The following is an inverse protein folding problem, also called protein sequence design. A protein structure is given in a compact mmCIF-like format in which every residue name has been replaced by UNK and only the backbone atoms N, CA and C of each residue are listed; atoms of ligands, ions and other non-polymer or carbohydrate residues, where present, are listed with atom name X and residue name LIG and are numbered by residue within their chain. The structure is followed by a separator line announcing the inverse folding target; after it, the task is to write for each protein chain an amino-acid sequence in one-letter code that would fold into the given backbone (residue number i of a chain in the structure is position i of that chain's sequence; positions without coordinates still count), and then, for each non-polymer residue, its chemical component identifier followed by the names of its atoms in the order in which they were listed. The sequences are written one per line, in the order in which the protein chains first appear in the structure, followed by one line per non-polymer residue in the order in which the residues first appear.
data_IF_343924757670
#
_entry.id   IF_343924757670
#
_cell.length_a   1.000
_cell.length_b   1.000
_cell.length_c   1.000
_cell.angle_alpha   90.00
_cell.angle_beta   90.00
_cell.angle_gamma   90.00
#
_symmetry.space_group_name_H-M   'P 1'
#
loop_
_entity.id
_entity.type
_entity.pdbx_description
1 polymer ?
#
# COMPACT_ATOMS: atom_id res chain seq x y z
N UNK A 1 2.54 24.14 36.89
CA UNK A 1 4.10 23.40 36.54
C UNK A 1 3.76 22.14 35.86
N UNK A 2 2.63 21.43 35.52
CA UNK A 2 2.29 20.28 34.87
C UNK A 2 2.64 20.38 33.17
N UNK A 3 2.38 22.06 32.51
CA UNK A 3 2.13 22.46 30.83
C UNK A 3 3.49 22.85 30.67
N UNK A 4 4.88 23.32 31.62
CA UNK A 4 6.30 23.27 30.90
C UNK A 4 6.85 22.11 30.67
N UNK A 5 6.45 21.18 31.46
CA UNK A 5 6.89 19.26 30.56
C UNK A 5 6.96 19.09 29.86
N UNK A 6 5.46 19.20 29.07
CA UNK A 6 5.09 18.84 27.66
C UNK A 6 5.63 19.93 26.83
N UNK A 7 6.15 20.95 26.69
CA UNK A 7 6.53 21.97 25.91
C UNK A 7 8.30 21.55 25.67
N UNK A 8 8.89 20.97 27.06
CA UNK A 8 10.45 20.89 26.87
C UNK A 8 10.41 19.68 25.94
N UNK A 9 9.40 18.70 26.36
CA UNK A 9 9.28 17.49 25.41
C UNK A 9 9.48 17.31 23.45
N UNK A 10 8.41 18.58 23.46
CA UNK A 10 8.78 18.93 22.39
C UNK A 10 9.65 18.75 21.48
N UNK A 11 10.75 20.04 21.84
CA UNK A 11 12.18 20.55 21.86
C UNK A 11 12.91 19.08 21.52
N UNK A 12 13.07 18.24 21.99
CA UNK A 12 14.09 17.29 22.46
C UNK A 12 13.82 15.97 21.00
N UNK A 13 12.26 16.27 20.33
CA UNK A 13 12.18 15.27 19.03
C UNK A 13 12.38 16.06 18.06
N UNK A 14 13.35 16.66 17.50
CA UNK A 14 13.79 17.82 16.77
C UNK A 14 14.18 17.20 15.24
N UNK A 15 14.55 15.43 15.38
CA UNK A 15 14.22 15.16 14.14
C UNK A 15 13.18 14.67 13.66
N UNK A 16 12.45 13.55 14.67
CA UNK A 16 11.14 13.35 14.78
C UNK A 16 10.11 14.16 13.61
N UNK A 17 10.40 15.61 14.30
CA UNK A 17 9.44 16.76 14.23
C UNK A 17 9.59 17.13 12.45
N UNK A 18 11.37 17.30 12.28
CA UNK A 18 11.87 17.40 10.88
C UNK A 18 10.89 16.28 9.99
N UNK A 19 11.41 15.25 10.20
CA UNK A 19 10.66 13.75 8.90
C UNK A 19 8.84 14.15 9.32
N UNK A 20 8.13 14.92 10.12
CA UNK A 20 6.66 15.05 10.20
C UNK A 20 6.35 16.54 9.36
N UNK A 21 7.43 17.18 9.52
CA UNK A 21 6.51 18.34 8.60
C UNK A 21 7.36 18.35 7.22
N UNK A 22 8.05 17.19 7.14
CA UNK A 22 8.79 17.23 5.76
C UNK A 22 7.47 16.07 5.02
N UNK A 23 6.84 15.35 5.66
CA UNK A 23 6.00 14.31 5.20
C UNK A 23 4.50 15.60 5.15
N UNK A 24 4.38 16.18 5.96
CA UNK A 24 3.04 16.90 5.47
C UNK A 24 3.44 18.01 4.23
N UNK A 25 4.44 18.67 4.38
CA UNK A 25 4.53 19.41 3.09
C UNK A 25 4.71 18.70 1.99
N UNK A 26 5.06 17.30 1.52
CA UNK A 26 5.43 16.45 0.61
C UNK A 26 3.83 16.04 0.65
N UNK A 27 2.91 15.93 1.60
CA UNK A 27 0.91 15.83 0.94
C UNK A 27 0.51 17.18 1.08
N UNK A 28 0.77 18.03 0.83
CA UNK A 28 0.44 19.36 0.64
C UNK A 28 1.01 19.24 -0.71
N UNK A 29 2.31 19.29 -1.34
CA UNK A 29 2.19 18.79 -3.02
C UNK A 29 1.47 18.20 -3.57
N UNK A 30 1.53 17.02 -3.00
CA UNK A 30 0.61 16.09 -3.86
C UNK A 30 -0.52 16.65 -3.80
N UNK A 31 -1.20 17.33 -2.85
CA UNK A 31 -2.52 17.50 -2.94
C UNK A 31 -2.98 18.63 -3.91
N UNK A 32 -1.80 19.60 -4.05
CA UNK A 32 -1.78 20.83 -4.85
C UNK A 32 -1.36 20.67 -6.46
N UNK A 33 -0.88 19.37 -6.75
CA UNK A 33 -0.52 18.92 -8.13
C UNK A 33 -2.21 17.86 -8.70
N UNK A 34 -2.61 17.36 -7.54
CA UNK A 34 -3.84 16.86 -7.94
C UNK A 34 -5.20 17.76 -8.39
N UNK A 35 -5.05 18.99 -7.92
CA UNK A 35 -5.92 20.21 -8.85
C UNK A 35 -4.97 20.96 -9.94
N UNK A 36 -4.30 20.29 -10.42
CA UNK A 36 -3.62 21.59 -11.88
C UNK A 36 -4.43 20.26 -13.17
N UNK A 37 -5.15 20.87 -13.93
CA UNK A 37 -5.61 20.45 -14.98
C UNK A 37 -4.67 20.45 -16.01
N UNK A 38 -4.63 19.12 -16.90
CA UNK A 38 -3.89 19.08 -18.11
C UNK A 38 -4.58 19.61 -19.09
N UNK A 39 -3.72 20.87 -20.05
CA UNK A 39 -3.81 21.88 -20.69
C UNK A 39 -4.86 20.89 -22.31
N UNK A 40 -6.04 21.76 -22.48
CA UNK A 40 -6.74 21.51 -23.57
C UNK A 40 -7.80 20.72 -23.53
N UNK A 41 -8.27 20.32 -22.15
CA UNK A 41 -9.40 19.34 -21.76
C UNK A 41 -10.44 20.57 -21.57
N UNK A 42 -11.81 20.24 -21.78
CA UNK A 42 -12.98 21.21 -21.23
C UNK A 42 -13.13 20.58 -19.73
N UNK A 43 -12.63 21.01 -18.58
CA UNK A 43 -13.04 20.54 -17.04
C UNK A 43 -14.73 20.27 -16.91
N UNK A 44 -15.74 20.91 -17.14
CA UNK A 44 -16.94 21.21 -16.99
C UNK A 44 -17.42 20.20 -17.60
N UNK A 45 -17.34 19.87 -19.10
CA UNK A 45 -17.78 18.64 -19.98
C UNK A 45 -17.04 17.50 -19.49
N UNK A 46 -15.55 17.21 -19.12
CA UNK A 46 -15.12 16.13 -18.55
C UNK A 46 -15.98 15.80 -17.26
N UNK A 47 -16.18 16.59 -16.16
CA UNK A 47 -16.97 16.46 -14.70
C UNK A 47 -18.18 15.99 -15.09
N UNK A 48 -19.50 15.96 -15.98
CA UNK A 48 -20.39 15.75 -16.48
C UNK A 48 -20.11 14.29 -17.11
N UNK A 49 -19.31 13.99 -17.84
CA UNK A 49 -19.04 12.24 -17.79
C UNK A 49 -18.84 11.53 -17.12
N UNK A 50 -17.67 12.13 -15.86
CA UNK A 50 -17.46 11.12 -15.47
C UNK A 50 -18.53 10.96 -14.07
N UNK A 51 -19.40 11.65 -13.86
CA UNK A 51 -20.61 11.78 -13.02
C UNK A 51 -21.65 10.43 -13.14
N UNK A 52 -21.63 10.03 -14.59
CA UNK A 52 -22.31 8.68 -15.14
C UNK A 52 -21.51 7.73 -15.06
N UNK A 53 -20.07 8.08 -14.97
CA UNK A 53 -19.23 6.22 -15.20
C UNK A 53 -18.83 6.23 -13.75
N UNK A 54 -19.33 6.60 -12.30
CA UNK A 54 -18.39 6.47 -11.03
C UNK A 54 -18.70 5.43 -10.91
N UNK A 55 -19.54 4.21 -11.22
CA UNK A 55 -20.21 3.12 -10.04
C UNK A 55 -19.35 1.57 -10.92
N UNK A 56 -18.03 2.20 -11.49
CA UNK A 56 -17.39 1.71 -12.24
C UNK A 56 -15.48 1.63 -11.97
N UNK A 57 -14.85 0.92 -12.93
CA UNK A 57 -13.12 0.66 -13.00
C UNK A 57 -12.86 2.17 -12.57
N UNK A 58 -13.68 2.88 -13.64
CA UNK A 58 -13.17 4.70 -12.99
C UNK A 58 -13.34 5.43 -11.87
N UNK A 59 -14.47 5.07 -11.16
CA UNK A 59 -14.53 5.27 -9.67
C UNK A 59 -13.78 4.73 -8.75
N UNK A 60 -12.97 3.38 -8.98
CA UNK A 60 -11.85 2.85 -8.57
C UNK A 60 -10.64 3.45 -8.59
N UNK A 61 -10.37 3.71 -9.79
CA UNK A 61 -8.88 4.50 -10.38
C UNK A 61 -9.12 5.89 -9.64
N UNK A 62 -10.34 6.51 -9.31
CA UNK A 62 -10.14 8.04 -9.20
C UNK A 62 -10.52 8.13 -8.06
N UNK A 63 -10.80 7.00 -6.67
CA UNK A 63 -10.38 6.52 -5.66
C UNK A 63 -8.62 6.95 -5.49
N UNK A 64 -7.93 5.93 -5.90
CA UNK A 64 -6.33 5.65 -5.48
C UNK A 64 -5.75 6.83 -5.97
N UNK A 65 -6.24 7.69 -7.35
CA UNK A 65 -5.58 9.05 -7.78
C UNK A 65 -5.91 10.33 -6.65
N UNK A 66 -6.78 10.33 -6.12
CA UNK A 66 -7.73 11.26 -5.43
C UNK A 66 -8.54 12.05 -5.60
N UNK A 67 -9.28 11.87 -6.62
CA UNK A 67 -9.82 12.58 -7.09
C UNK A 67 -9.26 13.36 -8.38
N UNK A 68 -8.25 12.93 -9.11
CA UNK A 68 -6.78 13.68 -10.25
C UNK A 68 -7.70 13.07 -11.59
N UNK A 69 -8.33 11.84 -11.70
CA UNK A 69 -8.74 11.20 -12.69
C UNK A 69 -9.99 12.08 -13.27
N UNK A 70 -10.98 12.33 -11.97
CA UNK A 70 -12.50 13.16 -12.66
C UNK A 70 -11.90 14.63 -13.08
N UNK A 71 -10.83 15.10 -12.56
CA UNK A 71 -10.62 16.53 -12.77
C UNK A 71 -9.06 16.45 -14.33
N UNK A 72 -9.07 15.27 -14.65
CA UNK A 72 -7.65 14.81 -15.51
C UNK A 72 -6.61 15.42 -14.92
N UNK A 73 -6.28 15.69 -13.78
CA UNK A 73 -5.08 16.46 -13.61
C UNK A 73 -3.78 16.10 -13.84
N UNK A 74 -2.82 16.99 -13.77
CA UNK A 74 -1.42 16.02 -13.94
C UNK A 74 -0.64 14.71 -13.19
N UNK A 75 -1.80 14.58 -12.29
CA UNK A 75 -1.79 13.39 -11.66
C UNK A 75 -2.79 12.35 -11.93
N UNK A 76 -3.55 11.99 -13.03
CA UNK A 76 -4.87 11.45 -13.37
C UNK A 76 -4.57 10.18 -13.24
N UNK A 77 -3.36 9.09 -13.59
CA UNK A 77 -2.83 8.27 -13.98
C UNK A 77 -2.53 7.71 -12.51
N UNK A 78 -2.22 8.35 -11.78
CA UNK A 78 -1.44 8.35 -10.26
C UNK A 78 -0.11 7.87 -10.38
N UNK A 79 -0.31 6.55 -8.91
CA UNK A 79 1.17 5.71 -9.00
C UNK A 79 1.25 4.41 -9.74
N UNK A 80 -0.04 4.28 -10.36
CA UNK A 80 -0.13 3.08 -10.57
C UNK A 80 0.65 2.42 -11.67
N UNK A 81 1.64 3.19 -12.61
CA UNK A 81 2.32 2.82 -13.46
C UNK A 81 3.39 1.74 -12.77
N UNK A 82 3.71 2.67 -11.64
CA UNK A 82 4.87 2.46 -10.88
C UNK A 82 4.81 1.03 -9.99
N UNK A 83 3.24 0.62 -9.34
CA UNK A 83 3.32 -0.39 -8.36
C UNK A 83 3.55 -1.15 -9.53
N UNK A 84 2.68 -1.05 -10.97
CA UNK A 84 2.83 -2.67 -11.91
C UNK A 84 4.29 -3.05 -12.23
N UNK A 85 5.11 -2.08 -12.90
CA UNK A 85 6.43 -1.78 -12.81
C UNK A 85 7.09 -3.00 -11.76
N UNK A 86 6.74 -2.31 -10.33
CA UNK A 86 7.45 -2.81 -9.65
C UNK A 86 7.17 -4.19 -9.36
N UNK A 87 5.44 -4.33 -9.37
CA UNK A 87 5.53 -5.62 -9.31
C UNK A 87 5.91 -6.75 -10.35
N UNK A 88 6.19 -6.50 -11.91
CA UNK A 88 6.86 -6.94 -12.97
C UNK A 88 8.05 -7.01 -12.96
N UNK A 89 8.66 -6.01 -12.11
CA UNK A 89 10.32 -6.67 -11.98
C UNK A 89 10.75 -7.24 -10.55
N UNK A 90 9.92 -7.31 -9.54
CA UNK A 90 9.87 -7.96 -8.55
C UNK A 90 9.56 -9.50 -8.26
N UNK A 91 8.43 -9.92 -9.39
CA UNK A 91 8.69 -10.91 -10.01
C UNK A 91 9.41 -11.85 -11.09
N UNK A 92 9.85 -11.15 -11.99
CA UNK A 92 11.36 -10.77 -12.53
C UNK A 92 12.72 -11.74 -12.20
N UNK A 93 12.81 -10.65 -10.49
CA UNK A 93 14.05 -10.90 -9.89
C UNK A 93 13.45 -12.35 -9.44
N UNK A 94 12.78 -12.94 -9.35
CA UNK A 94 12.65 -14.40 -9.00
C UNK A 94 13.14 -15.65 -9.69
N UNK A 95 12.30 -14.90 -10.94
CA UNK A 95 12.00 -15.72 -11.83
C UNK A 95 13.76 -15.88 -12.60
N UNK A 96 14.20 -14.89 -12.80
CA UNK A 96 15.84 -14.62 -14.10
C UNK A 96 16.91 -15.03 -12.76
N UNK A 97 17.93 -15.53 -13.14
CA UNK A 97 18.87 -15.60 -12.32
C UNK A 97 19.80 -15.26 -12.52
N UNK A 98 19.76 -13.96 -13.51
CA UNK A 98 21.11 -12.79 -13.36
C UNK A 98 20.24 -11.50 -12.77
N UNK A 99 18.52 -11.68 -12.54
CA UNK A 99 18.05 -10.68 -11.35
C UNK A 99 18.31 -10.92 -9.74
N UNK A 100 17.94 -12.42 -9.79
CA UNK A 100 18.28 -12.90 -7.91
C UNK A 100 19.77 -12.66 -8.09
N UNK A 101 20.60 -12.54 -8.81
CA UNK A 101 22.36 -12.52 -8.55
C UNK A 101 22.42 -11.17 -7.89
N UNK A 102 21.43 -10.11 -8.52
CA UNK A 102 21.70 -8.63 -8.31
C UNK A 102 21.04 -8.56 -6.93
N UNK A 103 20.22 -9.36 -6.56
CA UNK A 103 19.48 -9.39 -5.17
C UNK A 103 20.40 -9.23 -4.37
N UNK A 104 21.21 -10.68 -4.09
CA UNK A 104 22.02 -11.02 -3.22
C UNK A 104 23.08 -9.68 -3.01
N UNK A 105 23.45 -9.02 -3.94
CA UNK A 105 24.69 -8.28 -3.88
C UNK A 105 24.02 -7.20 -2.80
N UNK A 106 23.16 -6.88 -1.81
CA UNK A 106 22.69 -6.12 -1.23
C UNK A 106 22.56 -4.78 -1.78
N UNK A 107 22.78 -3.81 -0.96
CA UNK A 107 22.52 -2.28 -1.72
C UNK A 107 22.74 -1.94 -3.21
N UNK A 108 24.36 -2.52 -3.53
CA UNK A 108 24.33 -2.15 -5.00
C UNK A 108 23.49 -3.10 -5.65
N UNK A 109 22.87 -4.24 -5.37
CA UNK A 109 22.51 -4.68 -6.50
C UNK A 109 20.87 -4.09 -6.35
N UNK A 110 20.16 -3.56 -5.25
CA UNK A 110 18.87 -2.36 -4.59
C UNK A 110 18.47 -1.81 -6.01
N UNK A 111 20.14 -0.93 -5.78
CA UNK A 111 19.71 0.26 -6.70
C UNK A 111 19.47 0.02 -8.37
N UNK A 112 20.27 -1.21 -8.45
CA UNK A 112 19.76 -1.73 -10.23
C UNK A 112 18.58 -1.56 -10.31
N UNK A 113 17.94 -2.77 -9.62
CA UNK A 113 16.72 -3.40 -9.46
C UNK A 113 15.67 -2.28 -9.61
N UNK A 114 15.79 -1.20 -8.68
CA UNK A 114 15.39 0.31 -8.71
C UNK A 114 15.55 0.43 -9.99
N UNK A 115 16.69 0.99 -10.71
CA UNK A 115 16.61 1.44 -11.72
C UNK A 115 15.78 0.63 -12.70
N UNK A 116 15.63 -0.51 -13.05
CA UNK A 116 14.75 -0.72 -13.78
C UNK A 116 13.26 -0.66 -13.96
N UNK A 117 12.91 -0.78 -12.44
CA UNK A 117 11.52 -0.57 -11.86
C UNK A 117 11.11 0.82 -12.75
N UNK A 118 12.10 2.01 -12.45
CA UNK A 118 11.64 3.59 -12.63
C UNK A 118 11.84 3.34 -14.71
N UNK A 119 12.89 2.86 -15.23
CA UNK A 119 12.40 2.31 -16.32
C UNK A 119 10.87 2.16 -17.06
N UNK A 120 10.98 0.61 -16.29
CA UNK A 120 9.78 0.31 -16.58
C UNK A 120 7.82 1.00 -16.44
N UNK A 121 8.38 1.72 -14.69
CA UNK A 121 7.65 2.99 -14.77
C UNK A 121 6.84 3.72 -16.01
N UNK A 122 8.19 4.51 -16.50
CA UNK A 122 8.39 5.39 -17.80
C UNK A 122 7.52 4.66 -19.11
N UNK A 123 7.69 3.38 -19.27
CA UNK A 123 7.26 2.90 -20.86
C UNK A 123 6.05 2.35 -20.18
N UNK A 124 5.31 1.64 -18.89
CA UNK A 124 3.90 1.89 -18.74
C UNK A 124 3.04 2.83 -18.77
N UNK A 125 3.67 4.46 -18.28
CA UNK A 125 2.98 5.26 -18.28
C UNK A 125 2.66 6.04 -19.53
N UNK A 126 3.67 6.14 -20.66
CA UNK A 126 3.74 6.31 -22.02
C UNK A 126 2.50 5.15 -22.40
N UNK A 127 2.63 4.05 -22.25
CA UNK A 127 1.04 3.55 -22.54
C UNK A 127 0.18 4.16 -22.55
N UNK A 128 -0.15 3.94 -20.70
CA UNK A 128 -1.34 4.70 -20.08
C UNK A 128 -1.72 6.02 -20.10
N UNK A 129 -0.89 6.86 -20.43
CA UNK A 129 -1.08 7.84 -20.85
C UNK A 129 -1.61 8.21 -22.22
N UNK A 130 -0.77 7.47 -22.98
CA UNK A 130 -1.40 7.79 -24.45
C UNK A 130 -3.03 7.11 -24.66
N UNK A 131 -3.43 5.96 -24.01
CA UNK A 131 -4.72 5.26 -23.87
C UNK A 131 -5.46 6.49 -22.90
N UNK A 132 -5.32 6.71 -21.71
CA UNK A 132 -6.28 8.07 -21.36
C UNK A 132 -6.66 9.22 -22.32
N UNK A 133 -5.41 9.55 -23.20
CA UNK A 133 -5.62 10.31 -23.82
C UNK A 133 -6.54 10.27 -25.12
N UNK A 134 -6.41 8.91 -25.54
CA UNK A 134 -7.52 8.41 -26.68
C UNK A 134 -9.10 8.50 -26.06
N UNK A 135 -9.19 8.00 -24.69
CA UNK A 135 -10.60 7.60 -24.41
C UNK A 135 -11.09 9.01 -24.36
N UNK A 136 -10.20 10.78 -23.63
CA UNK A 136 -10.24 11.77 -23.40
C UNK A 136 -11.30 12.36 -25.12
N UNK A 137 -10.23 11.83 -25.60
CA UNK A 137 -10.52 12.81 -27.43
C UNK A 137 -11.85 11.63 -27.73
N UNK A 138 -12.12 11.00 -27.88
CA UNK A 138 -13.34 10.00 -28.35
C UNK A 138 -14.28 10.59 -27.94
N UNK A 139 -14.86 11.06 -26.31
CA UNK A 139 -15.36 11.85 -25.58
C UNK A 139 -15.77 13.11 -25.90
N UNK A 140 -15.31 13.61 -27.01
CA UNK A 140 -15.18 15.21 -27.73
C UNK A 140 -14.80 16.24 -26.68
N UNK A 141 -14.25 16.09 -25.95
CA UNK A 141 -14.17 17.04 -24.67
C UNK A 141 -12.86 17.60 -24.96
N UNK A 142 -12.01 17.62 -25.65
CA UNK A 142 -10.52 18.12 -26.84
C UNK A 142 -11.11 19.63 -27.25
N UNK A 143 -10.33 20.28 -26.43
CA UNK A 143 -10.64 21.92 -27.22
C UNK A 143 -9.49 22.17 -28.23
N UNK A 144 -8.47 21.53 -28.16
CA UNK A 144 -6.72 21.86 -29.01
C UNK A 144 -7.17 21.23 -30.07
N UNK A 145 -5.99 21.06 -31.34
CA UNK A 145 -5.69 20.62 -31.90
C UNK A 145 -5.28 18.81 -31.80
N UNK A 146 -5.55 18.22 -32.23
CA UNK A 146 -5.45 16.67 -31.83
C UNK A 146 -3.82 16.40 -31.60
N UNK A 147 -3.08 16.45 -32.40
CA UNK A 147 -1.59 16.64 -32.10
C UNK A 147 -1.36 17.18 -30.81
N UNK A 148 -1.16 18.33 -30.97
CA UNK A 148 -1.28 19.23 -30.08
C UNK A 148 -1.62 18.49 -28.67
N UNK A 149 -2.75 18.25 -28.61
CA UNK A 149 -3.50 17.48 -26.84
C UNK A 149 -2.51 16.15 -26.97
N UNK A 150 -2.32 14.92 -27.75
CA UNK A 150 -1.66 13.77 -27.23
C UNK A 150 -0.45 14.23 -26.78
N UNK A 151 0.43 15.14 -27.56
CA UNK A 151 1.96 14.84 -27.33
C UNK A 151 1.73 15.95 -25.50
N UNK A 152 1.06 17.16 -25.21
CA UNK A 152 1.10 17.89 -24.52
C UNK A 152 0.05 16.67 -23.11
N UNK A 153 -0.65 15.78 -23.26
CA UNK A 153 -1.27 15.18 -22.54
C UNK A 153 -0.08 13.83 -21.79
N UNK A 154 0.26 13.04 -23.26
CA UNK A 154 1.18 12.11 -22.25
C UNK A 154 2.27 12.99 -21.78
N UNK A 155 2.97 14.20 -22.08
CA UNK A 155 3.96 14.90 -21.52
C UNK A 155 4.06 15.11 -20.28
N UNK A 156 2.68 15.52 -20.19
CA UNK A 156 2.24 16.33 -18.13
C UNK A 156 1.40 14.67 -17.65
N UNK A 157 1.11 14.01 -17.76
CA UNK A 157 0.80 12.16 -17.40
C UNK A 157 2.16 12.00 -16.76
N UNK A 158 2.63 11.49 -18.21
CA UNK A 158 4.23 10.80 -17.62
C UNK A 158 4.81 11.32 -16.82
N UNK A 159 5.04 12.59 -16.85
CA UNK A 159 6.09 13.69 -15.99
C UNK A 159 5.32 13.75 -14.52
N UNK A 160 3.82 14.10 -14.50
CA UNK A 160 3.10 13.66 -13.41
C UNK A 160 3.02 12.34 -12.22
N UNK A 161 3.18 11.27 -13.50
CA UNK A 161 3.57 9.71 -12.83
C UNK A 161 4.90 9.73 -12.01
N UNK A 162 6.19 10.16 -12.79
CA UNK A 162 7.58 10.16 -12.44
C UNK A 162 7.84 11.16 -10.94
N UNK A 163 7.05 12.42 -11.11
CA UNK A 163 7.08 13.11 -10.13
C UNK A 163 6.67 12.45 -8.78
N UNK A 164 5.63 12.14 -8.92
CA UNK A 164 4.55 11.04 -7.47
C UNK A 164 5.40 9.67 -7.68
N UNK A 165 6.23 9.06 -8.50
CA UNK A 165 7.40 8.17 -7.63
C UNK A 165 8.48 9.17 -6.70
N UNK A 166 9.21 10.06 -7.66
CA UNK A 166 10.25 10.88 -6.72
C UNK A 166 10.03 10.75 -5.79
N UNK A 167 8.59 11.73 -5.21
CA UNK A 167 8.24 11.86 -4.01
C UNK A 167 7.79 10.88 -3.26
N UNK A 168 7.43 9.84 -3.41
CA UNK A 168 7.21 8.81 -2.65
C UNK A 168 8.59 8.30 -2.18
N UNK A 169 9.44 8.40 -2.82
CA UNK A 169 10.68 7.76 -2.80
C UNK A 169 11.24 8.73 -1.77
N UNK A 170 11.36 10.10 -1.75
CA UNK A 170 11.98 10.98 -0.76
C UNK A 170 10.83 11.24 0.03
N UNK A 171 9.67 10.90 0.64
CA UNK A 171 8.86 10.55 1.30
C UNK A 171 9.44 9.26 2.59
N UNK A 172 9.84 8.19 1.56
CA UNK A 172 10.39 6.79 2.29
C UNK A 172 12.08 7.07 3.35
N UNK A 173 12.72 8.38 2.06
CA UNK A 173 14.09 8.37 2.60
C UNK A 173 14.25 9.30 4.02
N UNK A 174 13.49 10.48 3.66
CA UNK A 174 13.32 11.36 4.65
C UNK A 174 11.83 11.74 5.72
N UNK A 175 10.90 11.07 5.24
CA UNK A 175 10.39 11.29 5.95
C UNK A 175 9.75 9.92 6.89
N UNK A 176 8.94 9.59 7.05
CA UNK A 176 8.38 8.75 8.08
C UNK A 176 7.40 7.24 7.87
N UNK A 177 7.88 6.36 7.40
CA UNK A 177 7.04 5.02 6.93
C UNK A 177 7.29 5.24 4.67
N UNK A 178 6.65 4.17 4.58
CA UNK A 178 6.41 3.93 3.00
C UNK A 178 6.00 5.04 2.33
N UNK A 179 6.43 6.04 1.46
CA UNK A 179 5.83 7.36 0.70
C UNK A 179 4.97 6.64 0.15
N UNK A 180 5.28 5.59 -0.60
CA UNK A 180 4.47 5.37 -1.45
C UNK A 180 2.79 5.21 -1.26
N UNK A 181 2.89 4.08 -0.08
CA UNK A 181 1.23 3.94 0.53
C UNK A 181 1.38 4.74 1.13
N UNK A 182 1.75 5.85 1.73
CA UNK A 182 1.37 7.42 2.42
C UNK A 182 0.53 8.05 1.14
N UNK A 183 0.98 7.60 -0.23
CA UNK A 183 0.29 9.01 -1.01
C UNK A 183 -0.68 7.89 -1.55
N UNK A 184 -0.89 6.86 -1.72
CA UNK A 184 -2.10 6.00 -1.33
C UNK A 184 -3.44 6.36 -0.69
N UNK A 185 -2.94 6.31 0.45
CA UNK A 185 -3.89 6.46 2.00
C UNK A 185 -4.22 7.79 1.69
N UNK A 186 -3.21 8.66 0.94
CA UNK A 186 -3.44 10.53 0.92
C UNK A 186 -4.89 10.79 0.18
N UNK A 187 -4.59 10.20 -1.08
CA UNK A 187 -5.51 9.78 -2.08
C UNK A 187 -6.92 9.49 -1.25
N UNK A 188 -6.99 8.00 -1.05
CA UNK A 188 -8.30 7.43 0.17
C UNK A 188 -9.07 8.64 0.71
N UNK A 189 -7.71 9.18 1.69
CA UNK A 189 -8.28 9.79 2.35
C UNK A 189 -8.70 11.76 2.07
N UNK A 190 -8.28 11.96 0.92
CA UNK A 190 -9.20 12.79 0.29
C UNK A 190 -10.65 12.94 -0.15
N UNK A 191 -10.98 11.60 -0.55
CA UNK A 191 -12.67 10.90 -1.14
C UNK A 191 -13.59 10.99 0.11
N UNK A 192 -12.57 10.82 1.69
CA UNK A 192 -13.78 10.56 2.60
C UNK A 192 -14.57 11.88 2.48
N UNK A 193 -13.61 13.06 2.61
CA UNK A 193 -15.69 14.01 2.54
C UNK A 193 -16.38 14.29 1.71
N UNK A 194 -16.19 13.75 0.75
CA UNK A 194 -17.22 13.78 -0.22
C UNK A 194 -18.28 12.47 -0.02
N UNK A 195 -17.28 11.20 0.20
CA UNK A 195 -18.02 9.92 0.70
C UNK A 195 -19.43 10.30 1.59
N UNK A 196 -18.58 11.24 2.70
CA UNK A 196 -19.32 11.32 3.94
C UNK A 196 -20.71 12.14 3.52
N UNK A 197 -20.46 13.15 2.57
CA UNK A 197 -21.69 14.12 1.94
C UNK A 197 -22.75 13.21 1.25
N UNK A 198 -22.38 12.42 0.89
CA UNK A 198 -23.18 11.50 0.09
C UNK A 198 -23.98 10.56 0.98
N UNK A 199 -23.38 10.34 1.97
CA UNK A 199 -24.48 9.19 3.08
C UNK A 199 -25.23 10.08 3.74
N UNK A 200 -25.05 11.73 3.87
CA UNK A 200 -25.56 12.72 4.84
C UNK A 200 -27.28 12.65 3.68
N UNK A 201 -26.63 12.62 2.38
CA UNK A 201 -27.97 12.99 1.12
C UNK A 201 -28.68 11.95 1.43
N UNK A 202 -28.03 10.42 1.19
CA UNK A 202 -28.65 9.55 1.32
C UNK A 202 -29.63 9.35 2.77
N UNK A 203 -29.33 9.86 4.19
CA UNK A 203 -30.05 9.38 5.17
C UNK A 203 -31.11 10.00 5.42
N UNK A 204 -31.53 11.36 4.58
CA UNK A 204 -32.38 12.03 4.09
C UNK A 204 -33.35 11.43 3.73
N UNK A 205 -33.39 10.14 2.58
CA UNK A 205 -34.53 9.29 2.04
C UNK A 205 -34.54 7.95 2.64
N UNK A 206 -33.03 7.31 3.19
CA UNK A 206 -33.49 6.12 3.93
C UNK A 206 -32.04 5.98 5.13
N UNK A 207 -32.58 6.45 6.03
CA UNK A 207 -31.97 7.18 7.49
C UNK A 207 -31.49 5.09 8.20
N UNK A 208 -32.18 4.58 8.06
CA UNK A 208 -32.05 3.10 8.30
C UNK A 208 -31.04 2.24 8.13
N UNK A 209 -30.79 2.63 6.07
CA UNK A 209 -29.94 2.23 5.49
C UNK A 209 -28.40 2.24 6.03
N UNK A 210 -28.42 4.02 6.31
CA UNK A 210 -27.74 4.77 6.40
C UNK A 210 -26.63 4.32 7.52
N UNK A 211 -27.71 4.65 8.75
CA UNK A 211 -27.12 4.07 10.29
C UNK A 211 -26.55 2.47 9.98
N UNK A 212 -27.02 1.35 9.30
CA UNK A 212 -26.22 -0.14 9.05
C UNK A 212 -24.87 0.07 8.30
N UNK A 213 -25.11 1.04 7.58
CA UNK A 213 -23.64 1.22 6.50
C UNK A 213 -22.71 2.07 7.33
N UNK A 214 -23.11 2.75 8.06
CA UNK A 214 -22.09 3.40 8.88
C UNK A 214 -21.75 2.35 10.40
N UNK A 215 -22.45 1.50 10.14
CA UNK A 215 -22.08 0.76 11.65
C UNK A 215 -21.32 -0.22 10.97
N UNK A 216 -21.68 -0.83 9.93
CA UNK A 216 -20.80 -2.41 9.48
C UNK A 216 -19.20 -1.53 8.94
N UNK A 217 -18.93 -0.14 8.71
CA UNK A 217 -18.13 0.36 8.33
C UNK A 217 -17.11 0.33 9.63
N UNK A 218 -17.62 0.79 10.64
CA UNK A 218 -16.98 0.86 12.10
C UNK A 218 -16.61 -0.46 12.58
N UNK A 219 -17.54 -1.70 12.54
CA UNK A 219 -17.30 -2.89 12.83
C UNK A 219 -15.84 -3.45 11.74
N UNK A 220 -16.15 -3.67 10.43
CA UNK A 220 -14.66 -3.92 9.12
C UNK A 220 -13.59 -2.90 10.32
N UNK A 221 -13.30 -1.84 10.36
CA UNK A 221 -12.16 -1.08 11.09
C UNK A 221 -11.88 -1.87 12.23
N UNK A 222 -12.71 -1.98 13.35
CA UNK A 222 -12.38 -2.95 14.46
C UNK A 222 -12.15 -3.98 14.05
N UNK A 223 -12.24 -4.92 13.36
CA UNK A 223 -12.10 -6.01 12.83
C UNK A 223 -10.74 -6.15 12.28
N UNK A 224 -10.38 -5.47 10.89
CA UNK A 224 -9.24 -5.17 10.71
C UNK A 224 -8.27 -4.70 11.68
N UNK A 225 -8.19 -3.92 12.81
CA UNK A 225 -7.34 -3.34 13.46
C UNK A 225 -6.78 -4.77 14.64
N UNK A 226 -7.90 -5.42 14.55
CA UNK A 226 -7.97 -6.45 15.95
C UNK A 226 -7.19 -7.44 15.15
N UNK A 227 -7.05 -8.04 13.72
CA UNK A 227 -6.20 -9.04 13.16
C UNK A 227 -5.02 -8.43 12.71
N UNK A 228 -4.89 -7.16 12.70
CA UNK A 228 -3.63 -6.46 12.44
C UNK A 228 -2.50 -6.50 13.42
N UNK A 229 -3.25 -6.36 14.17
CA UNK A 229 -2.51 -6.25 15.81
C UNK A 229 -2.13 -8.17 16.24
N UNK A 230 -3.14 -8.47 15.72
CA UNK A 230 -2.96 -10.23 16.23
C UNK A 230 -1.32 -10.39 15.97
N UNK A 231 -0.32 -11.34 16.45
CA UNK A 231 0.59 -11.31 16.66
C UNK A 231 0.71 -13.06 17.18
N UNK A 232 1.78 -14.01 16.29
CA UNK A 232 1.92 -15.01 17.00
C UNK A 232 3.26 -15.26 17.82
N UNK A 233 3.60 -15.52 19.48
CA UNK A 233 4.75 -15.44 19.75
C UNK A 233 5.21 -16.80 19.42
N UNK A 234 6.44 -17.08 19.42
CA UNK A 234 7.37 -18.31 19.35
C UNK A 234 8.25 -18.01 19.94
N UNK A 235 8.48 -18.83 21.07
CA UNK A 235 8.92 -18.64 22.24
C UNK A 235 11.11 -19.41 21.86
N UNK A 236 11.64 -18.28 22.22
CA UNK A 236 13.22 -18.72 21.96
C UNK A 236 14.13 -18.40 23.23
N UNK A 237 14.56 -19.33 23.18
CA UNK A 237 15.60 -19.43 24.47
C UNK A 237 17.13 -19.15 23.95
N UNK A 238 18.04 -18.29 24.89
CA UNK A 238 19.30 -18.31 24.75
C UNK A 238 20.17 -18.90 25.31
N UNK A 239 21.48 -19.44 25.31
CA UNK A 239 22.23 -20.92 25.61
C UNK A 239 23.06 -19.46 26.52
N UNK A 240 22.88 -20.66 28.28
CA UNK A 240 23.65 -20.01 29.32
C UNK A 240 24.81 -19.78 29.04
N UNK A 241 25.27 -18.65 28.98
CA UNK A 241 26.54 -18.00 28.61
C UNK A 241 27.31 -17.52 30.14
N UNK A 242 28.61 -18.40 30.39
CA UNK A 242 28.88 -17.65 31.99
C UNK A 242 29.87 -16.50 31.46
N UNK A 243 29.92 -15.48 31.81
CA UNK A 243 30.84 -14.26 31.52
C UNK A 243 31.64 -14.45 33.03
N UNK A 244 32.76 -15.02 32.99
CA UNK A 244 33.69 -15.25 34.51
C UNK A 244 33.16 -15.68 35.22
N UNK A 245 32.62 -15.06 36.30
CA UNK A 245 32.44 -15.87 37.69
C UNK A 245 30.64 -15.68 37.94
N UNK A 246 29.85 -15.27 36.82
CA UNK A 246 28.32 -14.83 37.22
C UNK A 246 27.92 -15.52 35.80
N UNK A 247 27.05 -16.95 36.42
CA UNK A 247 26.09 -17.30 35.63
C UNK A 247 24.97 -16.49 35.03
N UNK A 248 25.12 -15.78 33.91
CA UNK A 248 23.93 -14.99 33.14
C UNK A 248 22.53 -16.15 33.11
N UNK A 249 21.68 -16.02 33.27
CA UNK A 249 20.30 -16.87 33.60
C UNK A 249 20.07 -17.07 31.93
N UNK A 250 19.72 -17.84 31.31
CA UNK A 250 19.00 -18.07 29.66
C UNK A 250 18.17 -16.73 29.91
N UNK A 251 18.01 -15.69 28.80
CA UNK A 251 16.87 -15.14 28.67
C UNK A 251 16.00 -15.58 27.86
N UNK A 252 14.46 -15.94 28.17
CA UNK A 252 13.51 -16.35 27.28
C UNK A 252 12.93 -15.20 26.63
N UNK A 253 13.39 -15.21 25.34
CA UNK A 253 12.68 -14.19 24.18
C UNK A 253 11.91 -14.61 23.44
N UNK A 254 10.63 -14.12 23.30
CA UNK A 254 10.07 -14.23 22.27
C UNK A 254 9.57 -13.37 20.83
N UNK A 255 9.45 -14.33 19.71
CA UNK A 255 9.67 -13.64 18.66
C UNK A 255 8.33 -13.32 17.57
N UNK A 256 7.62 -12.50 18.34
CA UNK A 256 6.43 -12.19 17.51
C UNK A 256 6.49 -12.22 15.40
N UNK A 257 5.40 -13.07 15.67
CA UNK A 257 4.95 -12.98 13.82
C UNK A 257 4.04 -12.60 13.58
N UNK A 258 3.60 -11.50 13.14
CA UNK A 258 2.24 -10.80 12.55
C UNK A 258 0.95 -11.98 12.27
N UNK A 259 0.57 -11.60 12.31
CA UNK A 259 -0.99 -12.88 11.68
C UNK A 259 -0.93 -12.18 10.49
N UNK A 260 -0.64 -11.57 9.68
CA UNK A 260 -0.86 -10.68 8.36
C UNK A 260 0.41 -10.05 7.98
N UNK A 261 1.70 -11.04 7.33
CA UNK A 261 2.49 -10.61 7.20
C UNK A 261 3.25 -10.26 5.60
N UNK A 262 2.39 -10.28 4.96
CA UNK A 262 2.35 -9.66 3.93
C UNK A 262 1.70 -8.66 3.59
N UNK A 263 1.12 -7.86 4.57
CA UNK A 263 0.57 -6.64 4.85
C UNK A 263 -0.68 -6.15 3.84
N UNK A 264 -0.61 -4.62 3.32
CA UNK A 264 -1.62 -4.52 2.63
C UNK A 264 -1.11 -4.53 1.14
N UNK A 265 0.31 -5.37 0.68
CA UNK A 265 0.93 -5.33 -0.86
C UNK A 265 0.27 -6.25 -1.36
N UNK A 266 -0.57 -7.54 -1.18
CA UNK A 266 -0.99 -8.49 -1.77
C UNK A 266 -2.53 -7.88 -2.46
N UNK A 267 -3.62 -6.88 -1.67
CA UNK A 267 -4.69 -6.46 -2.68
C UNK A 267 -4.00 -5.40 -3.31
N UNK A 268 -3.19 -4.42 -3.22
CA UNK A 268 -2.45 -3.36 -4.21
C UNK A 268 -2.22 -4.13 -5.18
N UNK A 269 -1.46 -5.23 -5.31
CA UNK A 269 -1.00 -5.84 -6.51
C UNK A 269 -2.38 -6.40 -7.38
N UNK A 270 -3.33 -7.45 -6.42
CA UNK A 270 -4.01 -7.82 -6.79
C UNK A 270 -5.15 -6.63 -7.85
N UNK A 271 -5.18 -5.47 -6.96
CA UNK A 271 -6.15 -4.58 -8.25
C UNK A 271 -5.23 -4.07 -9.04
N UNK A 272 -4.30 -3.76 -9.13
CA UNK A 272 -3.30 -3.24 -9.94
C UNK A 272 -3.05 -3.85 -11.25
N UNK A 273 -3.17 -5.52 -11.08
CA UNK A 273 -3.66 -6.56 -11.93
C UNK A 273 -4.58 -6.37 -12.58
N UNK A 274 -5.23 -6.36 -12.22
CA UNK A 274 -7.11 -6.65 -12.88
C UNK A 274 -7.64 -5.30 -13.22
N UNK A 275 -7.24 -3.91 -12.52
CA UNK A 275 -7.55 -2.48 -13.26
C UNK A 275 -6.67 -2.40 -14.22
N UNK A 276 -4.91 -3.00 -14.65
CA UNK A 276 -4.38 -2.57 -15.95
C UNK A 276 -5.09 -3.10 -17.27
N UNK A 277 -5.07 -4.66 -17.31
CA UNK A 277 -6.26 -4.92 -18.44
C UNK A 277 -7.36 -4.01 -18.77
N UNK A 278 -8.03 -4.23 -17.94
CA UNK A 278 -9.17 -3.68 -17.72
C UNK A 278 -9.62 -2.17 -18.22
N UNK A 279 -8.80 -1.20 -17.44
CA UNK A 279 -8.54 0.19 -18.18
C UNK A 279 -7.81 0.20 -19.34
N UNK A 280 -7.00 -0.70 -20.01
CA UNK A 280 -6.49 -0.75 -21.61
C UNK A 280 -7.74 -1.29 -22.42
N UNK A 281 -8.74 -1.92 -22.16
CA UNK A 281 -9.77 -2.33 -22.76
C UNK A 281 -10.58 -1.80 -22.78
N UNK A 282 -10.86 -0.57 -22.02
CA UNK A 282 -12.07 -0.11 -21.47
C UNK A 282 -11.60 1.40 -22.28
N UNK A 283 -10.33 2.02 -22.69
CA UNK A 283 -9.93 2.94 -23.24
C UNK A 283 -9.65 2.61 -24.59
N UNK A 284 -9.25 1.58 -25.05
CA UNK A 284 -8.76 1.16 -26.43
C UNK A 284 -10.19 0.35 -27.23
N UNK A 285 -10.93 -0.56 -26.17
CA UNK A 285 -12.31 -0.86 -26.59
C UNK A 285 -13.03 0.06 -27.86
N UNK A 286 -13.13 -0.99 -29.01
CA UNK A 286 -14.19 -0.34 -29.94
C UNK A 286 -15.45 -0.25 -29.69
N UNK A 287 -16.47 0.40 -29.87
CA UNK A 287 -18.07 0.67 -29.73
C UNK A 287 -18.72 -0.49 -30.29
N UNK A 288 -18.02 -1.58 -30.85
CA UNK A 288 -18.20 -2.42 -31.42
C UNK A 288 -18.82 -3.89 -30.40
N UNK A 289 -19.85 -3.85 -29.68
CA UNK A 289 -20.89 -4.27 -29.04
C UNK A 289 -20.56 -5.84 -29.38
N UNK A 290 -20.16 -6.47 -30.65
CA UNK A 290 -20.09 -7.98 -31.12
C UNK A 290 -18.14 -8.23 -30.37
N UNK A 291 -17.95 -6.95 -30.34
CA UNK A 291 -16.54 -7.74 -29.92
C UNK A 291 -15.93 -8.37 -29.03
N UNK A 292 -15.13 -9.84 -29.31
CA UNK A 292 -14.33 -10.92 -28.15
C UNK A 292 -14.10 -9.69 -27.27
N UNK A 293 -13.39 -8.87 -26.83
CA UNK A 293 -12.98 -7.64 -25.87
C UNK A 293 -13.81 -7.18 -25.15
N UNK A 294 -15.12 -6.98 -25.81
CA UNK A 294 -15.90 -6.07 -24.98
C UNK A 294 -16.79 -7.48 -24.16
N UNK A 295 -16.79 -8.70 -25.06
CA UNK A 295 -16.92 -9.47 -23.71
C UNK A 295 -16.74 -9.92 -22.83
N UNK A 296 -15.35 -9.68 -22.94
CA UNK A 296 -14.10 -9.84 -21.96
C UNK A 296 -14.18 -9.09 -20.91
N UNK A 297 -14.77 -7.65 -21.60
CA UNK A 297 -14.45 -6.28 -20.56
C UNK A 297 -15.68 -6.37 -19.22
N UNK A 298 -16.73 -7.24 -20.16
CA UNK A 298 -18.04 -7.04 -19.55
C UNK A 298 -18.01 -7.95 -18.30
N UNK A 299 -17.40 -9.32 -18.77
CA UNK A 299 -17.10 -10.73 -17.61
C UNK A 299 -16.20 -9.90 -16.62
N UNK A 300 -15.44 -9.12 -16.94
CA UNK A 300 -14.17 -8.55 -16.00
C UNK A 300 -14.83 -7.75 -15.22
N UNK A 301 -15.97 -7.36 -15.65
CA UNK A 301 -16.53 -6.24 -14.80
C UNK A 301 -16.88 -6.09 -12.84
N UNK A 302 -16.80 -4.60 -12.96
CA UNK A 302 -16.95 -5.04 -11.39
C UNK A 302 -18.16 -5.07 -10.62
N UNK A 303 -18.83 -5.95 -10.27
CA UNK A 303 -19.80 -6.81 -9.39
C UNK A 303 -20.18 -7.97 -10.19
N UNK A 304 -18.90 -8.31 -11.28
CA UNK A 304 -18.85 -9.78 -11.81
C UNK A 304 -18.79 -11.17 -10.48
N UNK A 305 -19.76 -11.77 -10.81
CA UNK A 305 -18.75 -13.34 -10.26
C UNK A 305 -17.78 -13.71 -10.34
N UNK A 306 -17.34 -13.46 -11.94
CA UNK A 306 -15.84 -13.84 -12.34
C UNK A 306 -14.72 -12.80 -11.79
N UNK A 307 -15.19 -11.58 -12.11
CA UNK A 307 -14.47 -10.74 -11.34
C UNK A 307 -13.77 -11.08 -9.46
N UNK A 308 -15.04 -11.20 -8.58
CA UNK A 308 -14.72 -11.96 -7.48
C UNK A 308 -13.90 -12.48 -7.27
N UNK A 309 -14.32 -14.24 -8.16
CA UNK A 309 -13.29 -15.16 -8.66
C UNK A 309 -12.26 -15.17 -8.63
N UNK A 310 -11.91 -14.01 -9.47
CA UNK A 310 -10.50 -13.46 -9.69
C UNK A 310 -9.34 -13.37 -8.86
N UNK A 311 -10.73 -12.16 -8.55
CA UNK A 311 -9.81 -10.95 -7.19
C UNK A 311 -9.58 -11.78 -6.01
N UNK A 312 -10.00 -12.77 -5.45
CA UNK A 312 -9.62 -13.48 -4.63
C UNK A 312 -8.88 -14.45 -4.28
N UNK A 313 -9.23 -15.13 -5.49
CA UNK A 313 -7.55 -15.95 -6.27
C UNK A 313 -6.45 -15.17 -6.33
N UNK A 314 -6.26 -14.25 -7.04
CA UNK A 314 -4.80 -12.99 -6.76
C UNK A 314 -4.80 -12.36 -6.05
N UNK A 315 -5.24 -12.21 -5.10
CA UNK A 315 -5.06 -11.72 -3.44
C UNK A 315 -4.55 -13.24 -2.73
N UNK A 316 -4.98 -14.24 -2.99
CA UNK A 316 -4.55 -15.47 -1.86
C UNK A 316 -3.02 -15.69 -2.64
N UNK A 317 -3.06 -16.04 -3.96
CA UNK A 317 -2.11 -15.63 -4.63
C UNK A 317 -0.75 -14.70 -4.28
N UNK A 318 -1.03 -13.84 -4.64
CA UNK A 318 -0.17 -12.40 -3.88
C UNK A 318 0.16 -12.66 -2.22
N UNK A 319 -0.67 -12.96 -2.02
CA UNK A 319 -0.35 -13.32 -0.25
C UNK A 319 0.85 -14.54 0.05
N UNK A 320 0.50 -15.54 -0.02
CA UNK A 320 1.25 -16.82 -0.22
C UNK A 320 3.27 -16.21 -0.86
N UNK A 321 2.87 -15.43 -2.12
CA UNK A 321 3.71 -14.75 -3.27
C UNK A 321 4.90 -14.20 -2.37
N UNK A 322 4.34 -13.32 -1.93
CA UNK A 322 4.90 -11.84 -1.02
C UNK A 322 5.66 -12.42 0.23
N UNK A 323 4.79 -13.10 0.94
CA UNK A 323 5.33 -14.23 2.20
C UNK A 323 6.80 -14.95 1.79
N UNK A 324 6.41 -15.29 0.97
CA UNK A 324 7.68 -16.17 0.44
C UNK A 324 8.53 -15.61 0.19
N UNK A 325 8.79 -14.40 -0.78
CA UNK A 325 9.74 -13.34 -0.93
C UNK A 325 10.50 -12.68 -0.09
N UNK A 326 9.66 -12.30 0.85
CA UNK A 326 9.80 -11.03 2.23
C UNK A 326 10.65 -11.87 3.48
N UNK A 327 10.10 -13.41 3.50
CA UNK A 327 10.52 -13.89 4.81
C UNK A 327 11.33 -15.56 4.26
N UNK A 328 12.65 -15.60 4.97
CA UNK A 328 13.23 -16.58 3.84
C UNK A 328 13.84 -17.29 5.31
N UNK A 329 13.35 -18.64 5.58
CA UNK A 329 12.94 -19.59 6.78
C UNK A 329 14.62 -19.94 7.19
N UNK A 330 15.56 -20.33 6.35
CA UNK A 330 16.60 -20.79 6.11
C UNK A 330 17.55 -19.63 6.76
N UNK A 331 17.42 -18.36 6.05
CA UNK A 331 18.21 -17.58 7.08
C UNK A 331 18.21 -17.19 8.30
N UNK A 332 16.71 -17.17 8.67
CA UNK A 332 16.59 -16.70 10.29
C UNK A 332 16.71 -17.93 10.82
N UNK A 333 16.95 -19.17 10.71
CA UNK A 333 17.38 -20.48 11.35
C UNK A 333 18.90 -20.29 11.69
N UNK A 334 19.77 -20.17 10.41
CA UNK A 334 20.99 -20.24 10.56
C UNK A 334 21.47 -18.85 11.28
N UNK A 335 20.70 -17.70 11.52
CA UNK A 335 21.28 -16.19 12.35
C UNK A 335 20.79 -16.48 13.83
N UNK A 336 19.71 -17.47 14.34
CA UNK A 336 19.24 -17.83 15.42
C UNK A 336 20.41 -18.87 15.58
N UNK A 337 21.03 -19.68 15.36
CA UNK A 337 22.01 -20.58 15.17
C UNK A 337 23.46 -20.01 15.56
N UNK A 338 23.94 -18.82 14.93
CA UNK A 338 25.05 -18.06 15.07
C UNK A 338 25.03 -17.23 16.05
N UNK A 339 23.70 -16.76 16.84
CA UNK A 339 23.37 -16.23 18.05
C UNK A 339 23.48 -16.91 19.14
N UNK A 340 23.28 -18.18 18.84
CA UNK A 340 23.44 -19.49 20.05
C UNK A 340 21.71 -19.14 20.65
N UNK A 341 20.85 -19.09 20.10
CA UNK A 341 19.29 -18.81 20.57
C UNK A 341 18.90 -20.93 19.65
N UNK A 342 17.94 -20.55 20.44
CA UNK A 342 17.11 -22.18 19.92
C UNK A 342 15.69 -21.84 20.49
N UNK A 343 14.84 -22.61 19.16
CA UNK A 343 13.55 -22.78 20.02
C UNK A 343 13.02 -24.09 20.58
N UNK A 344 12.95 -24.36 21.80
CA UNK A 344 12.23 -25.24 22.78
C UNK A 344 12.12 -26.56 22.22
N UNK A 345 12.82 -27.79 22.39
CA UNK A 345 12.29 -28.77 21.69
C UNK A 345 12.50 -29.23 20.49
N UNK A 346 13.35 -28.31 19.56
CA UNK A 346 13.48 -28.18 18.01
C UNK A 346 15.45 -28.02 17.62
N UNK A 347 15.64 -29.00 17.20
CA UNK A 347 17.32 -29.03 16.96
C UNK A 347 17.74 -27.48 16.20
N UNK A 348 18.78 -27.04 16.36
CA UNK A 348 19.30 -25.69 15.61
C UNK A 348 19.34 -26.15 14.25
N UNK A 349 18.59 -25.09 13.28
CA UNK A 349 19.69 -25.56 12.16
C UNK A 349 17.90 -25.63 11.07
N UNK A 350 18.55 -26.93 10.55
CA UNK A 350 17.08 -27.31 8.95
C UNK A 350 15.92 -27.34 9.90
N UNK A 351 15.84 -28.37 11.04
CA UNK A 351 14.73 -28.40 11.89
C UNK A 351 14.14 -27.36 11.90
N UNK A 352 14.48 -26.15 12.74
CA UNK A 352 14.16 -24.74 12.86
C UNK A 352 13.58 -24.22 11.61
N UNK A 353 14.45 -24.60 10.71
CA UNK A 353 14.13 -23.72 9.22
C UNK A 353 12.49 -24.56 9.12
N UNK A 354 12.15 -25.56 9.19
CA UNK A 354 10.89 -25.97 8.66
C UNK A 354 9.83 -25.85 9.51
N UNK A 355 9.99 -25.55 11.26
CA UNK A 355 9.42 -25.37 11.79
C UNK A 355 8.74 -24.01 11.61
N UNK A 356 9.74 -22.93 11.42
CA UNK A 356 9.42 -21.40 11.10
C UNK A 356 8.55 -21.78 9.95
N UNK A 357 9.07 -22.69 8.37
CA UNK A 357 8.34 -22.71 7.25
C UNK A 357 6.67 -23.24 7.51
N UNK A 358 6.39 -23.85 8.56
CA UNK A 358 5.00 -24.47 9.08
C UNK A 358 4.55 -23.47 9.61
N UNK A 359 5.13 -22.38 10.59
CA UNK A 359 4.14 -21.71 11.19
C UNK A 359 3.57 -20.49 10.03
N UNK A 360 5.10 -20.36 9.25
CA UNK A 360 4.68 -19.40 8.10
C UNK A 360 3.74 -19.68 7.32
N UNK A 361 3.20 -20.41 7.02
CA UNK A 361 2.84 -21.11 5.58
C UNK A 361 1.18 -20.76 6.39
N UNK A 362 0.88 -21.75 7.80
CA UNK A 362 -0.28 -21.82 8.54
C UNK A 362 -0.54 -19.84 8.90
N UNK A 363 -0.23 -19.02 9.33
CA UNK A 363 -0.28 -17.81 9.00
C UNK A 363 -0.77 -17.19 8.03
N UNK A 364 -0.30 -17.58 6.94
CA UNK A 364 -0.31 -16.90 5.68
C UNK A 364 -1.59 -16.81 5.23
N UNK A 365 -2.23 -18.51 5.31
CA UNK A 365 -3.65 -19.07 5.04
C UNK A 365 -4.57 -18.00 5.28
N UNK A 366 -4.18 -17.90 7.19
CA UNK A 366 -5.45 -17.56 7.70
C UNK A 366 -5.18 -15.78 7.38
N UNK A 367 -4.31 -15.35 7.31
CA UNK A 367 -4.03 -13.72 6.89
C UNK A 367 -4.65 -13.59 5.12
N UNK A 368 -4.50 -14.14 4.70
CA UNK A 368 -5.06 -14.54 3.36
C UNK A 368 -6.29 -14.49 3.16
N UNK A 369 -6.75 -15.39 3.80
CA UNK A 369 -8.33 -15.53 3.88
C UNK A 369 -8.91 -14.29 4.63
N UNK A 370 -8.49 -13.93 6.05
CA UNK A 370 -8.84 -12.75 6.24
C UNK A 370 -8.82 -11.13 5.41
N UNK A 371 -7.65 -11.23 5.03
CA UNK A 371 -7.74 -9.90 3.70
C UNK A 371 -8.88 -10.03 2.19
N UNK A 372 -8.75 -11.56 1.98
CA UNK A 372 -9.66 -11.56 1.24
C UNK A 372 -10.97 -11.22 1.50
N UNK A 373 -11.53 -12.01 2.92
CA UNK A 373 -12.93 -11.97 3.04
C UNK A 373 -13.16 -10.16 3.19
N UNK A 374 -12.31 -9.31 3.85
CA UNK A 374 -12.30 -7.64 4.25
C UNK A 374 -12.46 -7.30 3.32
N UNK A 375 -11.60 -7.42 1.94
CA UNK A 375 -11.81 -7.11 0.40
C UNK A 375 -12.65 -7.33 -0.01
N UNK A 376 -13.58 -8.27 -0.10
CA UNK A 376 -14.96 -8.50 -0.62
C UNK A 376 -16.12 -8.17 -0.35
N UNK A 377 -16.19 -7.97 1.61
CA UNK A 377 -17.40 -7.91 2.15
C UNK A 377 -17.72 -6.06 1.83
N UNK A 378 -17.17 -4.97 1.28
CA UNK A 378 -17.53 -3.63 0.76
C UNK A 378 -18.21 -4.14 -0.61
N UNK A 379 -18.12 -5.23 -1.33
CA UNK A 379 -18.06 -5.35 -2.85
C UNK A 379 -19.53 -6.35 -2.75
N UNK A 380 -19.65 -7.12 -1.89
CA UNK A 380 -20.61 -8.26 -1.78
C UNK A 380 -22.01 -6.75 -1.19
N UNK A 381 -21.66 -5.98 -0.39
CA UNK A 381 -22.54 -4.46 0.02
C UNK A 381 -23.07 -3.86 -0.54
N UNK A 382 -21.96 -3.05 -1.15
CA UNK A 382 -22.37 -2.23 -2.78
C UNK A 382 -23.14 -2.87 -3.67
N UNK A 383 -23.07 -3.99 -4.22
CA UNK A 383 -24.03 -4.93 -4.96
C UNK A 383 -25.18 -5.07 -4.31
N UNK A 384 -25.21 -5.81 -3.26
CA UNK A 384 -26.72 -5.74 -2.31
C UNK A 384 -27.63 -4.97 -2.22
N UNK A 385 -27.23 -3.46 -1.59
CA UNK A 385 -27.83 -2.83 -1.20
C UNK A 385 -27.68 -1.47 -2.51
N UNK A 386 -27.22 -1.72 -3.54
CA UNK A 386 -27.31 -0.65 -4.48
C UNK A 386 -26.88 1.06 -3.97
N UNK A 387 -25.82 0.80 -2.61
CA UNK A 387 -25.50 2.24 -2.39
C UNK A 387 -24.46 2.58 -3.10
N UNK A 388 -23.83 3.87 -3.72
CA UNK A 388 -23.47 4.66 -3.99
C UNK A 388 -21.92 4.70 -3.02
N UNK A 389 -21.72 3.73 -2.59
CA UNK A 389 -20.46 3.39 -1.58
C UNK A 389 -19.06 3.48 -2.07
N UNK A 390 -18.28 4.19 -1.91
CA UNK A 390 -16.84 4.38 -2.72
C UNK A 390 -15.95 3.22 -2.28
N UNK A 391 -16.14 4.00 -0.63
CA UNK A 391 -15.08 2.86 0.56
C UNK A 391 -14.80 1.31 0.00
N UNK A 392 -14.27 0.93 -1.28
CA UNK A 392 -14.02 -0.39 -1.43
C UNK A 392 -12.80 -1.05 -0.19
N UNK A 393 -13.01 -2.45 -0.16
CA UNK A 393 -12.73 -3.19 1.06
C UNK A 393 -11.27 -2.90 0.79
N UNK A 394 -10.31 -2.42 -0.36
CA UNK A 394 -8.80 -2.33 -0.37
C UNK A 394 -8.53 -1.06 0.36
N UNK A 395 -9.73 0.38 -0.22
CA UNK A 395 -9.17 1.31 0.58
C UNK A 395 -9.04 1.22 1.83
N UNK A 396 -10.32 0.66 2.35
CA UNK A 396 -10.15 0.59 3.71
C UNK A 396 -9.02 -0.07 4.39
N UNK A 397 -8.64 -1.58 4.09
CA UNK A 397 -7.16 -1.83 4.18
C UNK A 397 -6.62 -1.08 4.52
N UNK A 398 -6.44 -0.69 2.86
CA UNK A 398 -4.73 -0.01 3.10
C UNK A 398 -5.18 1.11 3.93
N UNK A 399 -6.38 2.12 4.19
CA UNK A 399 -6.49 3.10 5.19
C UNK A 399 -5.49 2.57 6.92
N UNK A 400 -6.40 1.91 7.24
CA UNK A 400 -6.32 1.25 8.39
C UNK A 400 -4.97 0.53 8.44
N UNK A 401 -4.32 -0.35 7.84
CA UNK A 401 -2.95 -0.82 8.21
C UNK A 401 -1.94 0.10 7.71
N UNK A 402 -1.91 1.24 6.73
CA UNK A 402 -0.92 2.46 6.38
C UNK A 402 -1.02 2.83 7.68
N UNK A 403 -2.21 3.18 8.39
CA UNK A 403 -1.88 4.27 10.15
C UNK A 403 -1.21 3.11 11.05
N UNK A 404 -1.92 1.95 11.26
CA UNK A 404 -0.95 1.08 12.10
C UNK A 404 0.43 1.21 12.12
N UNK A 405 0.75 1.04 10.62
CA UNK A 405 2.50 0.93 10.64
C UNK A 405 2.77 2.45 10.73
N UNK A 406 2.20 3.37 10.40
CA UNK A 406 2.88 4.78 11.00
C UNK A 406 2.77 5.18 12.31
N UNK A 407 2.03 4.81 12.92
CA UNK A 407 1.89 4.71 14.41
C UNK A 407 2.75 3.87 14.70
N UNK A 408 3.49 2.51 14.09
CA UNK A 408 4.12 1.60 15.03
C UNK A 408 5.58 2.40 15.01
N UNK A 409 5.74 2.92 13.40
CA UNK A 409 7.20 3.45 13.50
C UNK A 409 7.63 5.00 14.04
N UNK A 410 6.51 5.66 14.89
CA UNK A 410 6.30 6.76 15.35
C UNK A 410 6.91 6.53 16.40
N UNK A 411 6.08 5.28 17.15
CA UNK A 411 6.60 4.74 18.70
C UNK A 411 7.89 3.95 18.04
N UNK A 412 8.43 3.70 17.41
CA UNK A 412 9.75 3.38 17.47
C UNK A 412 10.90 4.41 17.41
N UNK A 413 10.67 5.49 16.71
CA UNK A 413 11.67 6.69 17.04
C UNK A 413 11.29 7.25 18.29
N UNK A 414 10.42 7.17 18.87
CA UNK A 414 9.68 8.35 20.06
C UNK A 414 10.89 6.98 21.07
N UNK A 415 10.42 5.69 21.21
CA UNK A 415 11.55 4.94 22.16
C UNK A 415 12.78 4.90 21.60
N UNK A 416 13.33 5.06 20.63
CA UNK A 416 14.67 4.72 20.32
C UNK A 416 15.07 6.22 21.22
N UNK A 417 14.68 7.85 20.73
CA UNK A 417 14.93 8.79 21.69
C UNK A 417 14.87 9.20 23.24
N UNK A 418 14.07 7.77 23.62
CA UNK A 418 13.89 7.85 25.02
C UNK A 418 15.03 6.97 25.46
N UNK A 419 15.50 5.96 24.53
CA UNK A 419 16.73 5.15 25.11
C UNK A 419 18.29 6.00 25.03
N UNK A 420 18.81 6.52 24.22
CA UNK A 420 19.57 7.61 23.44
C UNK A 420 19.65 8.42 24.78
N UNK A 421 18.55 8.99 25.27
CA UNK A 421 18.49 9.83 26.49
C UNK A 421 18.91 9.16 27.76
N UNK A 422 18.11 8.23 27.80
CA UNK A 422 18.84 7.40 29.37
C UNK A 422 20.38 7.11 29.36
N UNK A 423 21.33 6.72 27.79
CA UNK A 423 22.20 5.93 27.97
C UNK A 423 22.94 7.93 28.35
N UNK A 424 22.85 8.77 27.92
CA UNK A 424 23.63 9.72 27.89
C UNK A 424 23.60 10.87 28.89
N UNK A 425 22.66 10.16 30.25
CA UNK A 425 22.97 10.78 31.55
C UNK A 425 24.30 9.99 32.30
N UNK A 426 24.66 11.49 33.09
CA UNK A 426 26.09 10.78 33.24
C UNK A 426 26.44 9.68 34.16
N UNK A 427 24.88 9.51 34.89
CA UNK A 427 24.82 8.20 36.49
C UNK A 427 25.02 7.15 35.25
N UNK A 428 24.95 6.82 34.36
CA UNK A 428 24.99 5.56 33.50
C UNK A 428 26.62 5.34 32.84
N UNK A 429 27.08 6.42 32.53
CA UNK A 429 28.47 6.44 32.17
C UNK A 429 29.34 6.12 33.49
N UNK A 430 29.19 6.40 34.21
CA UNK A 430 29.85 6.13 35.55
C UNK A 430 29.98 4.51 36.00
N UNK A 431 28.64 3.51 35.60
CA UNK A 431 28.60 2.31 35.97
C UNK A 431 29.34 0.95 34.63
N UNK A 432 29.19 1.59 33.49
CA UNK A 432 30.29 1.08 32.38
C UNK A 432 31.36 1.08 32.45
N UNK A 433 31.92 1.80 33.41
CA UNK A 433 33.45 2.31 33.45
C UNK A 433 33.68 1.03 34.52
N UNK A 434 32.83 0.25 35.12
CA UNK A 434 33.43 -0.23 36.40
C UNK A 434 32.73 -2.05 35.90
#
# INVERSE_FOLDING_TARGET
MANQQSLSGLSRFGDLKKRLVFLLGALVVFRIGAHIPVPGVDAVALANLFQGARDGIFGMLNMFSGGSLERFTIFAIGIMPYISSSIIVQLASEIIPSLKALKKEGEAGRKIITKYTRYGTVLLAVVQSFAAATFVYQQGVVVTSTLEFYISTVVCLVTGTMFLMWLGEQITERGIGNGISLIITAGIVSGIPSGVARLLELAKSQSFTVVLITFGILLLIYVVVYFESAQRKVPIHYAKRQFGSSMMSGQSIHMPFKLNMAGVIPPIFASSIILFPSTLLGWFGSNDTNSILHRISTLVQHGQPLYIALFATTIIFFCYFYTALVFSPKEMAENLKKSGAFVPGIRPGEQTSRYLEKVVLRLTLFGALYITTICLIPEFLTTALNVPFYLGGTSLLILVVVTMDFRTQINSYVMSSQYEDLMSRPDMKSLSRK
#
